data_IF_495662370871
#
_entry.id   IF_495662370871
#
_cell.length_a   1.000
_cell.length_b   1.000
_cell.length_c   1.000
_cell.angle_alpha   90.00
_cell.angle_beta   90.00
_cell.angle_gamma   90.00
#
_symmetry.space_group_name_H-M   'P 1'
#
loop_
_entity.id
_entity.type
_entity.pdbx_description
1 polymer ?
#
# COMPACT_ATOMS: atom_id res chain seq x y z
N UNK A 1 -11.21 2.73 -15.02
CA UNK A 1 -11.65 4.00 -14.45
C UNK A 1 -10.95 3.95 -13.12
N UNK A 2 -10.96 3.48 -11.98
CA UNK A 2 -11.05 3.45 -11.24
C UNK A 2 -9.35 3.41 -10.44
N UNK A 3 -8.54 2.36 -11.74
CA UNK A 3 -6.90 2.17 -11.95
C UNK A 3 -6.13 2.98 -12.51
N UNK A 4 -7.31 3.56 -13.61
CA UNK A 4 -6.71 4.68 -14.74
C UNK A 4 -6.18 6.23 -13.43
N UNK A 5 -7.47 6.06 -12.77
CA UNK A 5 -7.13 7.08 -11.57
C UNK A 5 -6.09 7.45 -10.20
N UNK A 6 -5.90 6.36 -9.87
CA UNK A 6 -4.90 5.60 -8.85
C UNK A 6 -3.55 5.56 -10.18
N UNK A 7 -3.35 5.08 -10.89
CA UNK A 7 -2.11 5.66 -11.55
C UNK A 7 -1.90 7.15 -12.17
N UNK A 8 -2.63 7.74 -12.38
CA UNK A 8 -2.58 9.53 -12.69
C UNK A 8 -2.15 9.82 -11.38
N UNK A 9 -2.48 9.56 -10.32
CA UNK A 9 -2.45 10.42 -8.96
C UNK A 9 -1.23 9.90 -8.41
N UNK A 10 -0.70 8.63 -8.74
CA UNK A 10 0.66 7.78 -8.54
C UNK A 10 1.17 8.91 -9.63
N UNK A 11 1.37 9.01 -10.54
CA UNK A 11 2.24 9.34 -12.03
C UNK A 11 2.31 11.34 -11.09
N UNK A 12 1.50 11.31 -10.88
CA UNK A 12 1.58 13.09 -10.70
C UNK A 12 2.52 13.21 -9.10
N UNK A 13 3.18 12.08 -8.47
CA UNK A 13 3.75 12.48 -7.22
C UNK A 13 5.16 10.97 -7.66
N UNK A 14 5.31 10.77 -8.46
CA UNK A 14 6.11 9.37 -8.81
C UNK A 14 7.77 10.35 -8.44
N UNK A 15 8.23 11.33 -8.79
CA UNK A 15 9.04 11.90 -8.50
C UNK A 15 9.27 12.28 -6.91
N UNK A 16 8.41 12.64 -6.03
CA UNK A 16 8.51 12.56 -4.61
C UNK A 16 8.54 11.00 -3.46
N UNK A 17 8.01 10.24 -4.52
CA UNK A 17 7.74 8.84 -4.35
C UNK A 17 9.06 8.61 -4.87
N UNK A 18 9.89 8.52 -5.71
CA UNK A 18 10.97 7.84 -6.29
C UNK A 18 12.79 8.91 -5.17
N UNK A 19 12.14 10.28 -4.35
CA UNK A 19 13.13 10.82 -4.02
C UNK A 19 13.01 10.27 -2.41
N UNK A 20 11.65 9.98 -2.15
CA UNK A 20 11.35 9.26 -0.06
C UNK A 20 11.57 8.27 -0.51
N UNK A 21 11.74 7.07 -1.20
CA UNK A 21 12.41 5.82 -1.24
C UNK A 21 14.20 5.67 -1.71
N UNK A 22 14.59 6.73 -1.94
CA UNK A 22 16.12 6.90 -2.68
C UNK A 22 17.09 7.12 -1.35
N UNK A 23 16.16 8.19 -0.51
CA UNK A 23 16.20 9.04 0.78
C UNK A 23 16.37 7.89 1.74
N UNK A 24 15.65 6.63 2.29
CA UNK A 24 15.64 5.61 2.97
C UNK A 24 16.96 4.98 2.54
N UNK A 25 16.89 4.59 1.11
CA UNK A 25 18.14 3.34 0.45
C UNK A 25 19.31 4.02 0.61
N UNK A 26 19.46 5.57 0.69
CA UNK A 26 20.42 5.81 0.74
C UNK A 26 20.84 5.80 2.66
N UNK A 27 20.26 5.83 3.23
CA UNK A 27 21.15 6.29 4.42
C UNK A 27 21.01 4.85 5.45
N UNK A 28 20.43 3.55 5.01
CA UNK A 28 20.17 2.10 5.58
C UNK A 28 20.71 1.31 4.89
N UNK A 29 21.59 0.66 5.27
CA UNK A 29 22.28 -0.89 4.83
C UNK A 29 20.90 -1.86 4.47
N UNK A 30 20.37 -1.93 5.61
CA UNK A 30 18.82 -3.01 5.91
C UNK A 30 17.60 -1.95 6.25
N UNK A 31 16.26 -2.56 5.89
CA UNK A 31 15.09 -1.49 5.95
C UNK A 31 14.29 -2.26 6.13
N UNK A 32 13.50 -2.73 7.42
CA UNK A 32 12.18 -3.49 7.32
C UNK A 32 11.20 -2.85 6.65
N UNK A 33 10.17 -3.50 5.80
CA UNK A 33 9.00 -2.69 5.64
C UNK A 33 7.95 -3.81 5.91
N UNK A 34 7.24 -3.04 6.71
CA UNK A 34 5.79 -3.96 6.80
C UNK A 34 4.80 -3.38 6.17
N UNK A 35 4.04 -4.57 5.70
CA UNK A 35 2.91 -4.10 5.16
C UNK A 35 1.46 -4.32 5.96
N UNK A 36 0.91 -3.24 6.18
CA UNK A 36 0.21 -3.36 7.60
C UNK A 36 -1.25 -2.93 7.37
N UNK A 37 -2.41 -4.05 7.15
CA UNK A 37 -4.11 -3.27 7.30
C UNK A 37 -4.48 -4.38 8.57
N UNK A 38 -6.02 -3.90 8.39
CA UNK A 38 -7.15 -4.68 8.99
C UNK A 38 -8.08 -5.48 7.71
N UNK A 39 -8.21 -6.13 8.03
CA UNK A 39 -10.11 -7.22 7.34
C UNK A 39 -8.88 -7.10 5.80
N UNK A 40 -9.42 -6.77 4.85
CA UNK A 40 -9.67 -7.25 3.41
C UNK A 40 -8.13 -6.29 3.01
N UNK A 41 -8.03 -4.88 3.83
CA UNK A 41 -6.66 -4.51 3.54
C UNK A 41 -5.32 -5.30 4.20
N UNK A 42 -5.36 -5.78 5.21
CA UNK A 42 -4.15 -7.28 5.21
C UNK A 42 -3.96 -8.15 4.43
N UNK A 43 -4.47 -8.65 3.58
CA UNK A 43 -4.89 -9.29 2.19
C UNK A 43 -4.28 -8.68 0.88
N UNK A 44 -3.98 -6.94 0.98
CA UNK A 44 -2.76 -6.42 -0.10
C UNK A 44 -1.23 -6.78 0.56
N UNK A 45 -1.28 -6.89 2.01
CA UNK A 45 0.48 -7.04 2.09
C UNK A 45 0.48 -8.67 1.79
N UNK A 46 -0.24 -9.36 2.15
CA UNK A 46 0.14 -11.05 1.69
C UNK A 46 0.05 -11.22 0.53
N UNK A 47 -0.61 -10.38 -0.31
CA UNK A 47 -0.98 -10.64 -1.79
C UNK A 47 0.62 -10.15 -2.26
N UNK A 48 1.02 -8.74 -2.04
CA UNK A 48 2.62 -8.12 -2.55
C UNK A 48 3.62 -8.84 -2.04
N UNK A 49 3.86 -9.18 -1.04
CA UNK A 49 4.70 -9.65 0.12
C UNK A 49 5.68 -10.64 -0.69
N UNK A 50 4.94 -11.82 -1.26
CA UNK A 50 6.08 -12.84 -2.33
C UNK A 50 6.74 -12.44 -3.37
N UNK A 51 5.79 -11.34 -4.27
CA UNK A 51 6.00 -11.22 -5.01
C UNK A 51 7.33 -9.52 -4.30
N UNK A 52 7.31 -9.20 -3.72
CA UNK A 52 8.53 -8.20 -3.37
C UNK A 52 9.38 -8.79 -3.09
N UNK A 53 9.47 -10.05 -2.13
CA UNK A 53 10.70 -10.55 -1.66
C UNK A 53 11.58 -11.47 -3.10
N UNK A 54 10.93 -11.62 -4.26
CA UNK A 54 11.46 -12.51 -5.35
C UNK A 54 12.10 -11.40 -6.28
N UNK A 55 11.77 -10.05 -6.24
CA UNK A 55 12.63 -9.26 -6.90
C UNK A 55 13.29 -8.03 -6.18
N UNK A 56 13.03 -8.28 -4.67
CA UNK A 56 14.45 -7.46 -4.25
C UNK A 56 15.53 -8.10 -3.46
N UNK A 57 16.46 -7.58 -2.95
CA UNK A 57 17.59 -8.54 -2.21
C UNK A 57 16.56 -8.69 -0.56
N UNK A 58 16.89 -9.13 -0.02
CA UNK A 58 15.68 -9.57 1.08
C UNK A 58 16.39 -8.38 2.58
N UNK A 59 18.05 -8.92 1.99
CA UNK A 59 19.14 -8.32 3.17
C UNK A 59 19.07 -7.02 2.99
N UNK A 60 18.87 -6.02 2.10
CA UNK A 60 18.31 -4.55 2.08
C UNK A 60 17.05 -3.86 2.47
N UNK A 61 16.08 -5.02 1.69
CA UNK A 61 14.75 -4.35 1.43
C UNK A 61 13.99 -6.18 2.19
N UNK A 62 14.06 -5.70 3.23
CA UNK A 62 12.83 -7.23 4.65
C UNK A 62 11.36 -6.58 3.87
N UNK A 63 10.52 -7.27 2.81
CA UNK A 63 9.31 -7.23 2.92
C UNK A 63 8.41 -8.22 3.64
N UNK A 64 7.66 -7.59 4.77
CA UNK A 64 6.36 -8.82 6.07
C UNK A 64 5.58 -8.13 5.59
N UNK A 65 4.24 -8.56 5.66
CA UNK A 65 2.75 -8.78 5.74
C UNK A 65 2.14 -8.81 7.16
N UNK A 66 1.92 -7.77 7.81
CA UNK A 66 1.77 -8.08 9.75
C UNK A 66 0.15 -7.42 9.52
N UNK A 67 -0.57 -8.53 9.92
CA UNK A 67 -1.97 -7.28 10.02
C UNK A 67 -1.64 -6.24 11.47
N UNK A 68 -2.37 -5.65 11.46
CA UNK A 68 -2.85 -4.35 12.37
C UNK A 68 -2.85 -4.70 13.94
N UNK A 69 -4.37 -5.82 13.72
CA UNK A 69 -3.95 -6.38 14.85
C UNK A 69 -3.31 -7.46 15.59
N UNK A 70 -2.24 -7.80 14.83
CA UNK A 70 -1.41 -8.67 15.49
C UNK A 70 0.21 -7.49 16.08
N UNK A 71 0.50 -6.33 15.18
CA UNK A 71 1.08 -5.48 15.46
C UNK A 71 0.72 -5.38 16.97
N UNK A 72 -0.58 -4.72 17.39
CA UNK A 72 -1.18 -4.12 18.35
C UNK A 72 -1.40 -5.30 19.37
N UNK A 73 -1.22 -6.67 19.47
CA UNK A 73 -1.57 -7.29 20.13
C UNK A 73 0.20 -7.66 20.87
N UNK A 74 0.79 -7.30 20.23
CA UNK A 74 2.03 -7.73 20.63
C UNK A 74 3.29 -7.25 19.80
N UNK A 75 3.54 -5.87 20.10
CA UNK A 75 3.68 -4.70 19.14
C UNK A 75 5.61 -4.77 19.35
N UNK A 76 6.16 -5.36 20.29
CA UNK A 76 7.46 -5.89 20.26
C UNK A 76 8.36 -7.23 20.19
N UNK A 77 7.24 -7.68 19.51
CA UNK A 77 8.18 -8.58 18.48
C UNK A 77 7.72 -7.95 16.66
N UNK A 78 7.03 -7.14 16.20
CA UNK A 78 7.28 -6.88 15.26
C UNK A 78 8.09 -5.10 14.97
N UNK A 79 7.88 -4.57 16.05
CA UNK A 79 8.81 -3.16 16.04
C UNK A 79 9.96 -3.33 16.87
N UNK A 80 11.00 -2.87 16.19
CA UNK A 80 12.04 -3.32 16.65
C UNK A 80 12.88 -1.45 17.04
N UNK A 81 13.46 -1.18 18.10
CA UNK A 81 13.83 0.15 17.84
C UNK A 81 14.66 0.71 17.27
N UNK A 82 16.04 -0.21 17.36
CA UNK A 82 16.90 0.07 16.57
C UNK A 82 17.28 -0.72 14.84
N UNK A 83 15.93 -1.08 14.49
CA UNK A 83 15.66 -1.65 12.99
C UNK A 83 15.11 -0.56 12.49
N UNK A 84 15.45 -0.04 10.94
CA UNK A 84 14.97 1.03 10.13
C UNK A 84 13.58 0.36 9.64
N UNK A 85 12.60 1.17 9.80
CA UNK A 85 11.50 0.56 9.39
C UNK A 85 10.46 0.89 8.76
N UNK A 86 10.11 0.73 7.30
CA UNK A 86 8.93 1.81 6.48
C UNK A 86 7.67 0.63 7.07
N UNK A 87 6.50 1.59 7.34
CA UNK A 87 5.45 0.88 7.59
C UNK A 87 4.52 1.81 6.41
N UNK A 88 4.44 0.46 6.01
CA UNK A 88 3.10 1.12 4.86
C UNK A 88 1.42 0.62 5.34
N UNK A 89 0.58 1.44 5.47
CA UNK A 89 -0.80 1.09 6.07
C UNK A 89 -1.57 1.38 4.97
N UNK A 90 -2.00 0.14 4.51
CA UNK A 90 -3.15 0.09 4.08
C UNK A 90 -4.80 0.14 4.76
N UNK A 91 -5.34 1.19 4.06
CA UNK A 91 -6.67 1.33 5.19
C UNK A 91 -8.00 2.27 3.84
N UNK A 92 -8.93 1.17 4.13
CA UNK A 92 -10.07 1.83 3.24
C UNK A 92 -10.65 3.27 3.90
N UNK A 93 -10.95 2.93 5.04
CA UNK A 93 -11.54 4.50 5.85
C UNK A 93 -10.43 5.31 6.59
N UNK A 94 -9.10 4.48 7.38
CA UNK A 94 -8.41 4.91 7.61
C UNK A 94 -8.72 5.36 8.92
N UNK A 95 -10.02 4.77 9.61
CA UNK A 95 -10.42 4.97 11.31
C UNK A 95 -10.56 4.11 12.21
N UNK A 96 -9.99 2.70 11.44
CA UNK A 96 -10.18 1.15 12.16
C UNK A 96 -8.82 1.79 13.61
N UNK A 97 -9.50 1.11 14.99
CA UNK A 97 -8.85 1.33 16.00
C UNK A 97 -7.59 0.56 15.95
N UNK A 98 -7.37 -0.32 15.43
CA UNK A 98 -5.94 -1.06 15.35
C UNK A 98 -5.19 -0.94 14.38
N UNK A 99 -5.50 -0.16 13.34
CA UNK A 99 -4.76 1.00 12.24
C UNK A 99 -3.75 2.39 12.45
N UNK A 100 -4.86 2.84 13.51
CA UNK A 100 -4.48 4.09 13.85
C UNK A 100 -3.36 3.64 15.14
N UNK A 101 -3.33 2.77 15.77
CA UNK A 101 -2.84 1.90 17.28
C UNK A 101 -1.21 1.51 16.84
N UNK A 102 -1.35 1.24 15.58
CA UNK A 102 0.11 0.68 14.97
C UNK A 102 0.77 1.56 14.67
N UNK A 103 0.66 2.90 13.92
CA UNK A 103 0.79 4.02 13.64
C UNK A 103 1.58 4.73 14.93
N UNK A 104 0.78 4.61 15.77
CA UNK A 104 1.03 5.80 16.95
C UNK A 104 2.23 4.78 18.01
N UNK A 105 2.16 2.96 18.06
CA UNK A 105 2.89 2.08 18.49
C UNK A 105 4.38 2.04 17.59
N UNK A 106 4.27 2.52 16.32
CA UNK A 106 5.79 2.65 15.43
C UNK A 106 6.47 3.85 15.84
N UNK A 107 5.36 4.65 16.25
CA UNK A 107 6.07 6.09 15.95
C UNK A 107 6.82 6.14 17.86
N UNK A 108 6.00 5.46 18.08
CA UNK A 108 6.85 5.34 20.14
C UNK A 108 8.11 4.47 19.86
N UNK A 109 8.07 3.19 19.14
CA UNK A 109 8.75 2.07 19.74
C UNK A 109 10.14 2.24 18.11
N UNK A 110 10.09 2.72 17.18
CA UNK A 110 11.11 2.47 16.51
C UNK A 110 11.57 4.24 15.92
N UNK A 111 13.02 4.29 15.94
CA UNK A 111 13.99 5.85 16.26
C UNK A 111 14.07 6.14 14.59
N UNK A 112 14.19 5.23 13.83
CA UNK A 112 14.38 5.33 12.18
C UNK A 112 12.72 5.02 11.44
N UNK A 113 11.75 5.89 11.82
CA UNK A 113 10.42 4.82 11.25
C UNK A 113 10.25 6.13 9.38
N UNK A 114 9.76 5.58 9.29
CA UNK A 114 9.77 5.87 7.44
C UNK A 114 8.42 5.52 7.58
N UNK A 115 6.80 6.25 6.05
CA UNK A 115 5.79 5.69 6.51
C UNK A 115 5.42 5.91 5.30
N UNK A 116 4.32 5.06 4.96
CA UNK A 116 3.65 5.70 3.47
C UNK A 116 2.00 5.18 3.87
N UNK A 117 1.05 6.16 3.49
CA UNK A 117 -0.23 5.73 4.06
C UNK A 117 -0.98 5.25 2.74
N UNK A 118 -1.63 4.54 2.25
CA UNK A 118 -2.39 4.00 1.36
C UNK A 118 -3.78 3.98 1.64
N UNK A 119 -4.64 5.41 0.94
CA UNK A 119 -6.01 5.36 1.88
C UNK A 119 -6.96 6.03 1.17
N UNK A 120 -8.04 5.56 1.24
CA UNK A 120 -9.22 5.46 0.56
C UNK A 120 -9.95 7.34 0.90
N UNK A 121 -9.87 7.35 2.09
CA UNK A 121 -10.34 8.31 3.04
C UNK A 121 -9.99 9.73 3.45
N UNK A 122 -9.60 10.71 2.46
CA UNK A 122 -8.60 11.81 2.90
C UNK A 122 -8.99 12.29 4.21
N UNK A 123 -10.25 12.32 4.54
CA UNK A 123 -10.57 13.18 6.30
C UNK A 123 -10.40 11.45 6.90
N UNK A 124 -9.97 10.33 6.91
CA UNK A 124 -9.51 9.37 7.69
C UNK A 124 -8.76 9.76 9.06
N UNK A 125 -8.43 9.07 9.94
CA UNK A 125 -7.59 9.84 10.85
C UNK A 125 -6.21 9.35 10.37
N UNK A 126 -5.37 8.09 9.68
CA UNK A 126 -4.53 7.93 8.71
C UNK A 126 -3.84 9.47 8.18
N UNK A 127 -5.31 9.35 6.90
CA UNK A 127 -4.73 10.37 6.09
C UNK A 127 -4.42 11.76 6.70
N UNK A 128 -5.16 12.42 8.13
CA UNK A 128 -4.53 13.55 8.87
C UNK A 128 -3.34 13.10 9.46
N UNK A 129 -3.15 12.38 9.76
CA UNK A 129 -1.77 11.91 10.46
C UNK A 129 -0.80 11.81 10.16
N UNK A 130 -0.73 11.73 8.25
CA UNK A 130 0.24 11.76 7.28
C UNK A 130 0.54 13.65 6.94
N UNK A 131 -0.89 13.81 6.78
CA UNK A 131 -0.53 15.63 6.33
C UNK A 131 0.49 15.84 7.34
N UNK A 132 1.74 16.53 6.82
CA UNK A 132 2.84 17.32 7.12
C UNK A 132 3.99 16.79 7.73
N UNK A 133 3.69 15.99 7.42
CA UNK A 133 4.86 14.43 8.47
C UNK A 133 5.40 14.10 7.32
N UNK A 134 6.63 14.98 7.21
CA UNK A 134 7.46 14.72 5.75
C UNK A 134 8.66 13.22 6.21
N UNK A 135 8.23 12.17 7.37
CA UNK A 135 8.63 11.12 7.14
C UNK A 135 7.34 10.00 6.96
N UNK A 136 5.83 10.88 6.48
CA UNK A 136 5.16 9.92 6.22
C UNK A 136 4.60 11.00 4.48
N UNK A 137 4.47 9.45 3.56
CA UNK A 137 4.32 10.12 2.00
C UNK A 137 2.52 9.46 2.19
N UNK A 138 1.93 10.52 1.84
CA UNK A 138 0.36 10.22 1.89
C UNK A 138 -0.04 9.82 0.64
N UNK A 139 -0.42 8.70 0.11
CA UNK A 139 -0.67 8.46 -1.29
C UNK A 139 -2.76 8.24 -1.09
N UNK A 140 -3.24 9.13 -1.69
CA UNK A 140 -5.18 9.21 -1.74
C UNK A 140 -5.01 8.37 -2.68
N UNK A 141 -6.20 7.38 -2.55
CA UNK A 141 -6.81 6.67 -3.87
C UNK A 141 -8.14 7.65 -3.93
N UNK A 142 -8.30 7.10 -5.56
CA UNK A 142 -10.02 7.78 -6.01
C UNK A 142 -10.83 7.54 -5.02
N UNK A 143 -11.72 8.60 -5.49
CA UNK A 143 -12.78 9.20 -4.15
C UNK A 143 -13.89 7.42 -4.84
N UNK A 144 -14.17 7.04 -6.05
CA UNK A 144 -14.83 5.67 -6.20
C UNK A 144 -14.24 4.72 -6.03
N UNK A 145 -12.67 4.76 -5.35
CA UNK A 145 -12.28 3.39 -4.94
C UNK A 145 -12.56 2.99 -3.21
N UNK A 146 -13.63 4.44 -2.68
CA UNK A 146 -14.31 4.09 -1.36
C UNK A 146 -14.96 3.61 -1.16
N UNK A 147 -15.16 1.71 -0.87
CA UNK A 147 -16.08 0.77 -1.07
C UNK A 147 -17.51 1.10 -0.18
N UNK A 148 -18.57 1.18 -0.82
CA UNK A 148 -19.31 1.23 0.30
C UNK A 148 -20.02 -0.20 1.09
N UNK A 149 -20.25 -0.73 -0.28
CA UNK A 149 -20.70 -2.36 -0.09
C UNK A 149 -19.76 -3.24 1.14
N UNK A 150 -20.67 -4.42 1.20
CA UNK A 150 -19.64 -5.37 1.84
C UNK A 150 -18.55 -5.92 1.21
N UNK A 151 -18.47 -6.18 0.33
CA UNK A 151 -17.32 -6.90 -0.51
C UNK A 151 -16.33 -5.46 -0.86
N UNK A 152 -15.09 -5.25 -0.75
CA UNK A 152 -14.07 -4.65 -0.81
C UNK A 152 -13.14 -4.87 -2.04
N UNK A 153 -13.89 -4.83 -3.15
CA UNK A 153 -13.14 -4.77 -4.43
C UNK A 153 -12.11 -3.38 -4.85
N UNK A 154 -12.81 -1.99 -5.14
CA UNK A 154 -12.07 -1.43 -5.83
C UNK A 154 -11.10 -1.15 -4.76
N UNK A 155 -11.43 -0.36 -3.39
CA UNK A 155 -10.34 -0.09 -2.76
C UNK A 155 -8.89 -1.18 -2.11
N UNK A 156 -9.62 -2.26 -2.26
CA UNK A 156 -8.24 -3.67 -2.12
C UNK A 156 -7.66 -3.25 -3.17
N UNK A 157 -7.95 -3.93 -4.69
CA UNK A 157 -7.33 -3.36 -6.33
C UNK A 157 -6.64 -2.26 -6.40
N UNK A 158 -6.99 -1.13 -6.01
CA UNK A 158 -6.43 -0.16 -6.27
C UNK A 158 -5.13 0.53 -5.15
N UNK A 159 -5.40 -0.04 -4.20
CA UNK A 159 -4.10 0.09 -3.08
C UNK A 159 -3.02 -0.59 -3.18
N UNK A 160 -3.20 -2.18 -3.78
CA UNK A 160 -2.95 -3.20 -4.18
C UNK A 160 -2.18 -2.29 -5.65
N UNK A 161 -2.59 -1.97 -6.39
CA UNK A 161 -1.69 -1.47 -7.59
C UNK A 161 -0.83 -0.13 -7.21
N UNK A 162 -1.68 0.68 -6.43
CA UNK A 162 -0.78 2.11 -6.04
C UNK A 162 0.83 1.53 -5.01
N UNK A 163 0.46 0.17 -4.54
CA UNK A 163 1.86 -0.36 -3.70
C UNK A 163 2.76 -1.02 -4.82
N UNK A 164 2.54 -1.65 -5.69
CA UNK A 164 3.11 -2.49 -6.95
C UNK A 164 4.10 -1.08 -7.69
N UNK A 165 2.70 -0.24 -7.92
CA UNK A 165 3.54 1.23 -8.23
C UNK A 165 4.90 1.95 -7.71
N UNK A 166 4.63 2.19 -6.22
CA UNK A 166 5.42 2.56 -5.68
C UNK A 166 6.76 1.66 -5.21
N UNK A 167 6.51 0.73 -5.48
CA UNK A 167 7.91 -0.36 -5.01
C UNK A 167 8.30 -1.09 -6.51
N UNK A 168 7.74 -0.77 -7.46
CA UNK A 168 8.35 -1.39 -9.02
C UNK A 168 9.42 -0.37 -9.12
N UNK A 169 10.75 -1.11 -9.49
CA UNK A 169 12.03 -0.37 -9.78
C UNK A 169 11.62 -0.18 -11.29
N UNK A 170 10.47 -0.45 -12.07
CA UNK A 170 10.43 0.12 -13.78
C UNK A 170 10.25 1.60 -13.83
N UNK A 171 11.44 2.43 -15.03
CA UNK A 171 10.74 3.30 -15.71
C UNK A 171 9.23 3.65 -15.66
N UNK A 172 8.83 5.11 -15.45
CA UNK A 172 7.67 5.29 -15.67
C UNK A 172 6.90 4.90 -16.43
N UNK A 173 7.23 5.16 -18.14
CA UNK A 173 6.67 4.36 -19.25
C UNK A 173 6.47 3.06 -19.01
N UNK A 174 7.58 2.49 -18.48
CA UNK A 174 7.35 0.82 -18.23
C UNK A 174 5.78 0.37 -17.87
N UNK A 175 5.81 1.27 -16.87
CA UNK A 175 4.49 1.29 -15.60
C UNK A 175 3.55 1.79 -16.09
N UNK A 176 3.33 2.67 -17.05
CA UNK A 176 2.58 3.32 -18.10
C UNK A 176 1.70 2.17 -18.90
N UNK A 177 2.70 1.78 -19.41
CA UNK A 177 2.61 0.57 -20.42
C UNK A 177 1.78 -0.84 -19.62
N UNK A 178 2.30 -1.47 -18.10
CA UNK A 178 1.98 -2.39 -17.93
C UNK A 178 0.75 -1.76 -17.23
N UNK A 179 0.12 -0.57 -16.88
CA UNK A 179 -1.04 -0.69 -16.29
C UNK A 179 -2.46 -0.09 -17.44
N UNK A 180 -2.08 0.29 -18.43
CA UNK A 180 -2.83 0.32 -19.52
C UNK A 180 -3.17 -0.92 -19.91
N UNK A 181 -2.16 -2.07 -20.09
CA UNK A 181 -2.57 -3.69 -20.47
C UNK A 181 -3.27 -4.20 -19.54
N UNK A 182 -3.26 -4.26 -17.88
CA UNK A 182 -3.88 -4.85 -17.37
C UNK A 182 -5.73 -4.00 -16.91
N UNK A 183 -5.34 -2.68 -17.85
CA UNK A 183 -7.08 -1.93 -17.75
C UNK A 183 -7.43 -2.53 -18.53
N UNK A 184 -6.52 -2.99 -20.29
CA UNK A 184 -7.78 -3.30 -21.04
C UNK A 184 -7.85 -4.41 -20.72
N UNK A 185 -7.20 -5.40 -20.37
CA UNK A 185 -6.95 -6.97 -20.37
C UNK A 185 -8.88 -7.17 -19.00
N UNK A 186 -8.78 -6.31 -18.27
CA UNK A 186 -10.26 -6.46 -17.39
C UNK A 186 -11.26 -5.82 -18.08
N UNK A 187 -11.12 -4.98 -19.01
CA UNK A 187 -12.52 -4.15 -19.81
C UNK A 187 -12.75 -5.59 -20.52
N UNK A 188 -12.09 -6.31 -21.14
CA UNK A 188 -12.12 -7.48 -22.06
C UNK A 188 -12.85 -8.86 -21.03
N UNK A 189 -12.07 -8.89 -19.72
CA UNK A 189 -13.12 -10.25 -19.28
C UNK A 189 -14.15 -9.42 -18.68
N UNK A 190 -14.59 -7.97 -18.63
CA UNK A 190 -16.14 -7.51 -18.24
C UNK A 190 -16.78 -7.37 -19.33
N UNK A 191 -16.25 -7.59 -20.51
CA UNK A 191 -17.22 -7.63 -21.86
C UNK A 191 -17.72 -8.96 -21.79
N UNK A 192 -17.41 -9.87 -21.19
CA UNK A 192 -17.67 -11.40 -21.04
C UNK A 192 -18.58 -12.00 -20.18
N UNK A 193 -19.48 -11.32 -19.75
CA UNK A 193 -20.32 -11.20 -18.02
C UNK A 193 -21.14 -12.00 -19.08
N UNK A 194 -21.89 -12.54 -20.25
CA UNK A 194 -22.86 -13.28 -20.53
C UNK A 194 -22.22 -14.59 -20.58
N UNK A 195 -20.52 -15.14 -20.91
CA UNK A 195 -19.97 -16.14 -21.18
C UNK A 195 -20.23 -16.74 -19.27
N UNK A 196 -20.12 -16.00 -18.63
CA UNK A 196 -20.09 -16.26 -16.83
C UNK A 196 -21.36 -16.85 -16.76
N UNK A 197 -22.80 -15.74 -16.85
CA UNK A 197 -23.83 -16.27 -16.67
C UNK A 197 -24.45 -17.75 -17.36
N UNK A 198 -24.01 -18.07 -18.29
CA UNK A 198 -24.40 -19.37 -18.92
C UNK A 198 -23.20 -20.32 -17.84
N UNK A 199 -22.33 -20.22 -17.17
CA UNK A 199 -21.57 -21.02 -16.17
C UNK A 199 -22.62 -21.61 -14.94
N UNK A 200 -22.92 -20.33 -14.53
CA UNK A 200 -23.91 -20.23 -13.76
C UNK A 200 -25.57 -20.40 -13.79
N UNK A 201 -26.16 -20.50 -14.28
CA UNK A 201 -27.22 -21.46 -14.87
C UNK A 201 -26.93 -22.44 -15.00
#
# INVERSE_FOLDING_TARGET
>A
EVWQEAFDSYKAQAADIAAFLKKIEDKHDYIKVIFAGAGSSAYVGDTLTPYFRQIYDERKWNFNAIATTDIVANPLVHLKREVPTVLVSFARSGNSPESVATVDLAKQLVDDLYQITITCAAQGKLAQQAQGDEKNLLLLQPEASNDAGFAMTSSFSSMMLTAILVFDRAELAQKEAKVAALIQLSQDVLGRVADVQQLVE
#
